data_IF_106795473536
#
_entry.id   IF_106795473536
#
_cell.length_a   1.000
_cell.length_b   1.000
_cell.length_c   1.000
_cell.angle_alpha   90.00
_cell.angle_beta   90.00
_cell.angle_gamma   90.00
#
_symmetry.space_group_name_H-M   'P 1'
#
loop_
_entity.id
_entity.type
_entity.pdbx_description
1 polymer ?
#
# COMPACT_ATOMS: atom_id res chain seq x y z
N UNK A 1 2.73 -3.09 0.43
CA UNK A 1 3.23 -4.28 -0.21
C UNK A 1 4.84 -4.09 -0.73
N UNK A 2 5.10 -5.13 0.14
CA UNK A 2 6.53 -5.66 -0.04
C UNK A 2 7.43 -6.28 -0.75
N UNK A 3 8.28 -6.03 -1.70
CA UNK A 3 9.19 -7.11 -2.60
C UNK A 3 10.79 -7.16 -2.06
N UNK A 4 11.21 -7.91 -1.55
CA UNK A 4 12.60 -8.74 -1.27
C UNK A 4 13.52 -9.00 -2.19
N UNK A 5 14.27 -8.75 -2.79
CA UNK A 5 14.88 -9.12 -3.77
C UNK A 5 15.96 -10.52 -2.87
N UNK A 6 16.22 -11.82 -3.29
CA UNK A 6 16.88 -13.20 -2.78
C UNK A 6 17.39 -13.14 -3.93
N UNK A 7 19.44 -13.13 -3.77
CA UNK A 7 20.01 -13.31 -4.81
C UNK A 7 20.07 -15.19 -4.95
N UNK A 8 20.05 -15.28 -6.12
CA UNK A 8 20.16 -16.70 -6.59
C UNK A 8 21.14 -17.48 -7.49
N UNK A 9 22.16 -16.67 -8.31
CA UNK A 9 23.47 -17.27 -9.02
C UNK A 9 24.28 -16.09 -8.26
N UNK A 10 25.58 -16.90 -8.48
CA UNK A 10 26.90 -16.15 -8.56
C UNK A 10 27.73 -15.82 -9.83
N UNK A 11 28.13 -15.09 -10.07
CA UNK A 11 29.22 -14.70 -11.08
C UNK A 11 30.67 -15.29 -11.00
N UNK A 12 31.61 -15.47 -12.31
CA UNK A 12 32.54 -16.47 -12.44
C UNK A 12 33.58 -16.01 -11.53
N UNK A 13 33.76 -15.33 -10.69
CA UNK A 13 34.32 -15.22 -9.49
C UNK A 13 33.96 -15.01 -8.11
N UNK A 14 32.57 -15.76 -8.28
CA UNK A 14 32.56 -16.02 -7.27
C UNK A 14 31.09 -15.08 -6.12
N UNK A 15 30.79 -13.64 -6.71
CA UNK A 15 30.19 -12.74 -6.14
C UNK A 15 28.88 -13.00 -6.70
N UNK A 16 27.85 -12.77 -5.48
CA UNK A 16 26.83 -13.12 -5.70
C UNK A 16 25.84 -12.06 -6.40
N UNK A 17 25.20 -12.46 -7.35
CA UNK A 17 24.41 -11.35 -7.84
C UNK A 17 23.10 -11.15 -7.56
N UNK A 18 22.01 -10.14 -7.27
CA UNK A 18 20.81 -10.41 -6.72
C UNK A 18 19.92 -9.42 -8.20
N UNK A 19 20.29 -8.53 -8.72
CA UNK A 19 19.56 -8.03 -9.56
C UNK A 19 20.02 -7.63 -10.66
N UNK A 20 19.46 -7.74 -11.66
CA UNK A 20 20.01 -7.51 -13.38
C UNK A 20 19.48 -6.61 -14.36
N UNK A 21 18.80 -5.83 -13.60
CA UNK A 21 18.12 -4.61 -13.99
C UNK A 21 17.89 -3.53 -12.87
N UNK A 22 17.55 -2.48 -13.20
CA UNK A 22 17.38 -1.17 -11.92
C UNK A 22 15.52 -1.14 -11.99
N UNK A 23 15.71 -1.82 -10.67
CA UNK A 23 14.02 -1.70 -9.82
C UNK A 23 14.26 -0.50 -9.01
N UNK A 24 13.69 0.60 -9.40
CA UNK A 24 12.81 1.85 -9.09
C UNK A 24 11.94 2.00 -8.43
N UNK A 25 10.66 0.90 -8.58
CA UNK A 25 9.49 0.68 -8.00
C UNK A 25 8.69 -0.43 -8.38
N UNK A 26 8.11 -0.77 -7.01
CA UNK A 26 7.39 -1.93 -7.47
C UNK A 26 5.95 -2.04 -8.02
N UNK A 27 5.84 -0.28 -8.56
CA UNK A 27 3.96 -0.13 -8.97
C UNK A 27 4.48 -0.58 -10.36
N UNK A 28 5.62 -0.46 -11.02
CA UNK A 28 6.10 -0.88 -12.62
C UNK A 28 5.57 -2.28 -12.71
N UNK A 29 5.41 -3.03 -11.47
CA UNK A 29 4.86 -4.64 -11.88
C UNK A 29 3.18 -4.42 -11.29
N UNK A 30 2.72 -3.44 -11.26
CA UNK A 30 1.11 -3.79 -10.64
C UNK A 30 0.69 -3.11 -11.70
N UNK A 31 -0.61 -3.99 -12.48
CA UNK A 31 -1.85 -3.35 -12.93
C UNK A 31 -2.09 -1.47 -13.40
N UNK A 32 -2.53 -0.85 -14.19
CA UNK A 32 -2.21 0.64 -13.43
C UNK A 32 -4.03 0.62 -13.79
N UNK A 33 -4.50 0.09 -13.54
CA UNK A 33 -6.39 -0.06 -13.01
C UNK A 33 -6.08 -0.24 -11.73
N UNK A 34 -5.29 -1.06 -11.20
CA UNK A 34 -5.21 -0.91 -9.82
C UNK A 34 -4.22 0.06 -9.14
N UNK A 35 -3.78 0.65 -9.94
CA UNK A 35 -2.67 1.83 -9.40
C UNK A 35 -3.51 3.20 -9.32
N UNK A 36 -4.52 3.26 -10.25
CA UNK A 36 -5.52 4.68 -10.02
C UNK A 36 -6.53 5.29 -9.18
N UNK A 37 -6.51 3.34 -8.84
CA UNK A 37 -7.88 3.45 -6.87
C UNK A 37 -6.61 3.72 -5.91
N UNK A 38 -5.63 3.72 -5.59
CA UNK A 38 -4.98 4.38 -4.41
C UNK A 38 -4.08 5.14 -4.98
N UNK A 39 -3.68 6.24 -3.53
CA UNK A 39 -2.28 6.83 -3.48
C UNK A 39 -1.30 6.34 -3.05
N UNK A 40 -0.60 5.77 -4.13
CA UNK A 40 1.16 4.90 -3.75
C UNK A 40 2.26 5.96 -3.62
N UNK A 41 2.91 5.27 -2.58
CA UNK A 41 4.02 6.21 -1.92
C UNK A 41 5.27 4.86 -2.43
N UNK A 42 6.49 5.20 -2.47
CA UNK A 42 7.61 3.93 -2.63
C UNK A 42 8.64 4.44 -1.50
N UNK A 43 9.00 3.08 -1.03
CA UNK A 43 10.14 3.13 0.26
C UNK A 43 11.19 2.10 -0.31
N UNK A 44 11.90 2.43 -0.74
CA UNK A 44 13.36 1.68 -1.40
C UNK A 44 14.49 1.58 -0.58
N UNK A 45 14.67 0.29 -0.25
CA UNK A 45 15.77 -0.05 0.44
C UNK A 45 16.93 -0.66 -0.39
N UNK A 46 17.48 -0.30 -0.99
CA UNK A 46 18.38 -0.46 -2.13
C UNK A 46 19.75 -1.48 -1.22
N UNK A 47 20.43 -0.65 -0.55
CA UNK A 47 21.44 -1.54 0.74
C UNK A 47 20.70 -2.99 1.25
N UNK A 48 20.02 -3.08 1.13
CA UNK A 48 18.74 -4.60 1.68
C UNK A 48 18.56 -5.03 0.73
N UNK A 49 18.18 -4.64 -0.73
CA UNK A 49 17.28 -4.83 -1.65
C UNK A 49 15.90 -5.43 -1.20
N UNK A 50 15.53 -4.47 -0.49
CA UNK A 50 14.24 -4.64 -0.25
C UNK A 50 13.44 -3.03 -0.73
N UNK A 51 12.29 -3.13 -1.60
CA UNK A 51 11.22 -2.55 -1.97
C UNK A 51 9.70 -2.25 -1.69
N UNK A 52 9.28 -1.19 -1.38
CA UNK A 52 7.90 -1.78 -0.53
C UNK A 52 7.46 -0.19 -1.11
N UNK A 53 6.02 -0.44 -1.18
CA UNK A 53 4.90 0.42 -1.64
C UNK A 53 4.02 0.29 -1.09
N UNK A 54 3.62 1.84 -0.09
CA UNK A 54 2.08 1.77 0.44
C UNK A 54 1.45 2.24 -0.49
N UNK A 55 0.28 2.10 0.15
CA UNK A 55 -1.12 2.18 -0.67
C UNK A 55 -2.28 2.05 -0.12
N UNK A 56 -2.73 3.65 -0.36
CA UNK A 56 -4.06 4.07 0.45
C UNK A 56 -4.90 4.28 -0.32
N UNK A 57 -6.06 3.84 -0.72
CA UNK A 57 -7.34 3.95 -1.57
C UNK A 57 -8.13 5.04 -1.13
N UNK A 58 -8.13 5.71 -2.84
CA UNK A 58 -8.99 6.90 -3.05
C UNK A 58 -10.42 7.46 -2.35
N UNK A 59 -10.78 6.34 -2.90
CA UNK A 59 -12.37 6.06 -2.36
C UNK A 59 -12.94 5.03 -1.74
N UNK A 60 -12.93 6.02 -0.90
CA UNK A 60 -13.60 4.44 0.44
C UNK A 60 -15.08 4.23 0.38
N UNK A 61 -15.68 2.67 -0.13
CA UNK A 61 -16.95 2.39 0.07
C UNK A 61 -16.99 1.95 1.63
N UNK A 62 -18.29 2.53 1.90
CA UNK A 62 -18.60 2.32 3.12
C UNK A 62 -18.96 0.82 3.54
N UNK A 63 -19.72 0.41 2.56
CA UNK A 63 -20.54 -0.89 2.61
C UNK A 63 -19.36 -2.01 2.85
N UNK A 64 -18.18 -1.73 2.60
CA UNK A 64 -17.24 -2.73 2.72
C UNK A 64 -16.37 -2.87 4.19
N UNK A 65 -16.87 -1.82 5.08
CA UNK A 65 -16.62 -1.55 6.50
C UNK A 65 -17.75 -2.10 7.37
N UNK A 66 -18.80 -2.09 6.80
CA UNK A 66 -19.49 -2.43 7.69
C UNK A 66 -20.19 -4.26 8.50
N UNK A 67 -20.80 -4.82 9.18
CA UNK A 67 -20.42 -5.63 9.41
C UNK A 67 -22.03 -6.12 9.43
N UNK A 68 -23.16 -6.65 8.83
CA UNK A 68 -23.92 -7.04 9.18
C UNK A 68 -25.18 -6.06 8.82
N UNK A 69 -24.94 -4.99 8.52
CA UNK A 69 -25.84 -4.05 8.23
C UNK A 69 -25.27 -3.17 7.19
N UNK A 70 -26.60 -2.79 6.10
CA UNK A 70 -26.40 -1.76 5.64
C UNK A 70 -26.52 -0.33 5.51
N UNK A 71 -25.78 0.22 4.99
CA UNK A 71 -25.21 1.44 4.68
C UNK A 71 -26.45 2.49 5.05
N UNK A 72 -27.23 1.85 4.33
CA UNK A 72 -28.83 2.17 4.38
C UNK A 72 -29.79 2.52 5.13
N UNK A 73 -28.89 1.92 6.27
CA UNK A 73 -29.84 1.22 7.63
C UNK A 73 -29.70 2.38 8.44
N UNK A 74 -28.33 3.17 8.35
CA UNK A 74 -27.56 3.95 9.24
C UNK A 74 -28.08 5.38 8.77
N UNK A 75 -28.54 6.14 9.99
CA UNK A 75 -28.71 7.37 10.00
C UNK A 75 -27.38 8.26 9.34
N UNK A 76 -27.74 9.20 8.34
CA UNK A 76 -26.55 10.32 7.72
C UNK A 76 -25.65 10.44 8.33
N UNK A 77 -26.18 10.85 9.76
CA UNK A 77 -24.84 11.84 10.93
C UNK A 77 -24.41 10.33 11.44
N UNK A 78 -24.36 9.28 11.59
CA UNK A 78 -23.36 7.94 12.07
C UNK A 78 -22.75 8.04 11.07
N UNK A 79 -23.17 7.96 9.66
CA UNK A 79 -22.61 7.64 8.24
C UNK A 79 -21.31 7.99 8.49
N UNK A 80 -21.50 9.72 8.28
CA UNK A 80 -20.78 10.59 8.11
C UNK A 80 -19.50 10.70 9.42
N UNK A 81 -20.06 10.11 10.69
CA UNK A 81 -19.31 10.13 11.82
C UNK A 81 -18.06 8.59 11.60
N UNK A 82 -18.51 7.53 11.25
CA UNK A 82 -17.88 6.20 10.61
C UNK A 82 -16.94 6.72 9.71
N UNK A 83 -17.56 7.47 8.46
CA UNK A 83 -16.77 7.50 7.26
C UNK A 83 -15.35 8.29 7.71
N UNK A 84 -15.54 9.52 8.52
CA UNK A 84 -14.53 10.12 8.90
C UNK A 84 -13.87 9.41 9.98
N UNK A 85 -14.09 8.67 11.27
CA UNK A 85 -12.90 8.18 11.62
C UNK A 85 -12.19 6.91 10.81
N UNK A 86 -13.12 6.48 9.90
CA UNK A 86 -12.24 5.35 8.93
C UNK A 86 -11.22 5.81 8.35
N UNK A 87 -11.23 7.26 7.67
CA UNK A 87 -10.61 8.12 7.06
C UNK A 87 -9.04 8.50 7.81
N UNK A 88 -9.38 8.88 9.17
CA UNK A 88 -8.59 9.36 9.82
C UNK A 88 -7.33 7.68 10.29
N UNK A 89 -8.09 6.89 10.90
CA UNK A 89 -7.17 6.06 11.00
C UNK A 89 -6.65 5.56 9.65
N UNK A 90 -7.05 5.31 8.64
CA UNK A 90 -6.46 5.23 7.58
C UNK A 90 -5.19 5.91 6.73
N UNK A 91 -5.36 7.70 7.51
CA UNK A 91 -4.39 8.38 7.27
C UNK A 91 -3.13 8.51 7.84
N UNK A 92 -3.48 8.02 9.39
CA UNK A 92 -2.78 7.46 10.20
C UNK A 92 -2.06 6.30 10.40
N UNK A 93 -2.71 5.23 9.76
CA UNK A 93 -1.57 4.20 9.22
C UNK A 93 -0.77 4.19 8.33
N UNK A 94 -1.68 4.66 6.93
CA UNK A 94 -0.50 5.80 5.90
C UNK A 94 0.59 6.22 6.31
N UNK A 95 0.39 7.28 7.09
CA UNK A 95 1.62 8.13 7.56
C UNK A 95 2.50 7.44 8.38
N UNK A 96 2.09 6.66 9.29
CA UNK A 96 3.04 6.07 10.45
C UNK A 96 3.47 7.13 11.10
N UNK A 97 2.40 8.03 11.64
CA UNK A 97 1.99 8.81 12.59
C UNK A 97 0.41 9.57 12.51
N UNK A 98 0.86 9.63 14.25
CA UNK A 98 -0.62 9.96 15.06
C UNK A 98 -1.00 11.98 14.05
N UNK A 99 -1.78 12.04 13.74
CA UNK A 99 -2.10 13.00 12.88
C UNK A 99 -3.07 14.20 13.72
N UNK A 100 -3.95 13.51 14.60
CA UNK A 100 -4.81 14.13 15.21
C UNK A 100 -5.26 13.73 16.74
#
# INVERSE_FOLDING_TARGET
MDYRVRGFTRDILGKKLFIDHKITSIQDYIADKTLEKYDAIDINMYQSNIFHTKMLIKEVDLQNYLFNTDVYELPPKTRLSITNSLRQEMIEIFSGMNVY
#
